data_IF_768897073635
#
_entry.id   IF_768897073635
#
_cell.length_a   1.000
_cell.length_b   1.000
_cell.length_c   1.000
_cell.angle_alpha   90.00
_cell.angle_beta   90.00
_cell.angle_gamma   90.00
#
_symmetry.space_group_name_H-M   'P 1'
#
loop_
_entity.id
_entity.type
_entity.pdbx_description
1 polymer ?
#
# COMPACT_ATOMS: atom_id res chain seq x y z
N UNK A 1 -8.78 18.99 -1.77
CA UNK A 1 -7.22 18.30 -2.66
C UNK A 1 -7.18 17.96 -4.00
N UNK A 2 -8.35 16.81 -4.34
CA UNK A 2 -8.31 16.39 -6.36
C UNK A 2 -7.62 17.46 -6.78
N UNK A 3 -8.91 18.35 -6.69
CA UNK A 3 -9.17 19.55 -7.26
C UNK A 3 -7.70 20.77 -7.27
N UNK A 4 -7.01 20.77 -6.90
CA UNK A 4 -5.78 21.52 -6.54
C UNK A 4 -4.19 20.81 -6.60
N UNK A 5 -4.65 19.56 -7.25
CA UNK A 5 -3.56 18.08 -6.90
C UNK A 5 -3.37 18.21 -9.02
N UNK A 6 -4.64 17.42 -8.80
CA UNK A 6 -4.47 16.82 -10.82
C UNK A 6 -5.33 17.81 -11.33
N UNK A 7 -4.26 18.94 -11.79
CA UNK A 7 -4.60 19.98 -12.39
C UNK A 7 -3.66 19.97 -13.52
N UNK A 8 -4.21 20.05 -14.92
CA UNK A 8 -3.18 20.33 -15.96
C UNK A 8 -2.59 18.53 -16.71
N UNK A 9 -1.42 18.16 -17.12
CA UNK A 9 -1.25 17.47 -17.77
C UNK A 9 -0.35 16.46 -16.89
N UNK A 10 -0.50 15.11 -16.82
CA UNK A 10 0.43 14.08 -16.32
C UNK A 10 2.14 14.05 -16.91
N UNK A 11 2.67 14.26 -16.51
CA UNK A 11 2.58 13.97 -14.76
C UNK A 11 2.37 15.42 -14.14
N UNK A 12 1.65 15.09 -13.26
CA UNK A 12 1.40 16.12 -12.11
C UNK A 12 2.02 17.20 -11.54
N UNK A 13 1.85 18.25 -11.10
CA UNK A 13 2.84 18.97 -10.95
C UNK A 13 3.17 18.48 -9.49
N UNK A 14 4.09 18.75 -8.56
CA UNK A 14 3.82 17.87 -7.12
C UNK A 14 3.91 18.64 -6.10
N UNK A 15 4.03 20.43 -6.59
CA UNK A 15 4.18 21.19 -5.40
C UNK A 15 2.73 21.10 -4.81
N UNK A 16 1.75 21.00 -5.21
CA UNK A 16 0.25 21.28 -4.53
C UNK A 16 -0.04 20.14 -3.70
N UNK A 17 0.50 19.38 -4.00
CA UNK A 17 0.70 17.79 -3.12
C UNK A 17 1.13 18.06 -1.99
N UNK A 18 2.81 18.41 -1.97
CA UNK A 18 3.73 18.42 -0.95
C UNK A 18 3.05 19.97 -0.17
N UNK A 19 2.23 20.79 -0.59
CA UNK A 19 2.16 21.80 0.11
C UNK A 19 0.96 20.83 1.22
N UNK A 20 0.06 20.35 0.65
CA UNK A 20 -0.79 20.03 1.51
C UNK A 20 -0.66 18.65 2.30
N UNK A 21 0.56 17.94 1.89
CA UNK A 21 1.44 16.99 2.82
C UNK A 21 1.89 17.36 4.22
N UNK A 22 2.47 18.65 3.88
CA UNK A 22 3.18 19.64 4.81
C UNK A 22 2.23 20.16 6.15
N UNK A 23 1.08 21.02 5.49
CA UNK A 23 0.36 21.06 6.34
C UNK A 23 -0.71 20.29 6.98
N UNK A 24 -1.13 18.96 6.44
CA UNK A 24 -1.51 18.45 7.47
C UNK A 24 -0.84 17.07 8.71
N UNK A 25 0.69 17.16 8.15
CA UNK A 25 1.37 16.02 8.01
C UNK A 25 2.18 16.88 9.58
N UNK A 26 2.42 17.86 8.87
CA UNK A 26 3.43 18.64 9.66
C UNK A 26 4.91 19.02 9.01
N UNK A 27 5.64 20.19 8.69
CA UNK A 27 6.57 20.29 7.77
C UNK A 27 8.06 19.53 8.32
N UNK A 28 7.71 19.58 9.58
CA UNK A 28 9.24 19.38 10.73
C UNK A 28 8.81 17.84 11.22
N UNK A 29 7.57 17.53 11.31
CA UNK A 29 7.17 16.25 12.19
C UNK A 29 7.83 15.08 11.43
N UNK A 30 8.69 14.20 12.57
CA UNK A 30 9.49 12.77 12.14
C UNK A 30 8.57 11.75 12.50
N UNK A 31 8.87 10.81 11.53
CA UNK A 31 7.90 9.62 11.91
C UNK A 31 8.61 9.15 13.41
N UNK A 32 9.56 9.27 14.00
CA UNK A 32 9.69 9.06 15.45
C UNK A 32 8.88 9.93 16.53
N UNK A 33 8.70 11.11 15.69
CA UNK A 33 7.50 11.72 16.80
C UNK A 33 6.04 10.84 17.06
N UNK A 34 6.04 10.24 16.33
CA UNK A 34 4.23 9.27 16.07
C UNK A 34 4.96 8.17 17.66
N UNK A 35 4.55 7.83 18.03
CA UNK A 35 4.88 7.07 19.57
C UNK A 35 3.79 5.84 19.32
N UNK A 36 2.42 6.12 19.10
CA UNK A 36 1.20 5.20 19.44
C UNK A 36 0.67 5.84 17.73
N UNK A 37 -0.14 4.84 17.07
CA UNK A 37 0.41 3.25 17.62
C UNK A 37 1.57 3.18 16.18
N UNK A 38 2.09 1.74 16.36
CA UNK A 38 3.01 1.45 14.95
C UNK A 38 2.48 1.79 13.71
N UNK A 39 3.27 2.51 12.54
CA UNK A 39 3.21 2.63 11.55
C UNK A 39 3.68 2.27 10.72
N UNK A 40 3.53 1.98 9.50
CA UNK A 40 4.66 1.43 8.48
C UNK A 40 4.22 2.03 7.12
N UNK A 41 4.51 2.38 6.60
CA UNK A 41 4.51 3.43 5.10
C UNK A 41 4.93 2.51 4.22
N UNK A 42 5.14 2.35 2.89
CA UNK A 42 5.37 1.38 1.80
C UNK A 42 5.88 2.47 1.07
N UNK A 43 7.06 2.62 0.30
CA UNK A 43 7.89 2.97 -0.51
C UNK A 43 8.70 2.57 -1.61
N UNK A 44 9.21 2.42 -2.84
CA UNK A 44 9.95 1.82 -3.68
C UNK A 44 11.51 2.33 -4.06
N UNK A 45 12.31 1.43 -3.25
CA UNK A 45 13.31 2.46 -4.09
C UNK A 45 13.99 1.62 -5.02
N UNK A 46 13.79 2.75 -6.08
CA UNK A 46 14.30 2.51 -7.32
C UNK A 46 15.83 2.87 -7.97
N UNK A 47 16.87 3.45 -6.70
CA UNK A 47 17.90 4.12 -7.56
C UNK A 47 18.90 2.71 -7.07
N UNK A 48 18.10 1.29 -7.58
CA UNK A 48 19.22 0.20 -7.15
C UNK A 48 18.42 -0.92 -8.57
N UNK A 49 19.46 -1.99 -8.48
CA UNK A 49 19.16 -3.06 -9.37
C UNK A 49 19.54 -4.22 -8.59
N UNK A 50 18.19 -5.34 -8.02
CA UNK A 50 17.31 -5.40 -8.10
C UNK A 50 16.44 -4.08 -7.42
N UNK A 51 15.04 -3.68 -8.01
CA UNK A 51 14.44 -2.76 -6.98
C UNK A 51 13.63 -3.30 -5.58
N UNK A 52 14.17 -2.46 -4.17
CA UNK A 52 13.83 -2.63 -2.70
C UNK A 52 12.56 -2.23 -2.63
N UNK A 53 12.09 -3.30 -1.61
CA UNK A 53 10.70 -2.41 -0.28
C UNK A 53 11.52 -1.88 0.60
N UNK A 54 11.49 -0.23 0.65
CA UNK A 54 11.23 0.67 2.15
C UNK A 54 10.16 0.53 2.66
N UNK A 55 10.52 -0.04 3.96
CA UNK A 55 8.81 0.22 5.10
C UNK A 55 9.80 1.58 5.95
N UNK A 56 9.02 2.85 5.59
CA UNK A 56 9.35 3.96 6.66
C UNK A 56 8.29 3.40 7.90
N UNK A 57 9.25 3.48 9.03
CA UNK A 57 8.58 3.05 10.12
C UNK A 57 8.80 4.05 11.24
N UNK A 58 7.84 3.98 11.91
CA UNK A 58 7.96 5.04 13.38
C UNK A 58 9.20 4.41 14.69
N UNK A 59 9.32 3.14 14.44
CA UNK A 59 9.92 2.36 15.18
C UNK A 59 11.86 1.86 14.83
N UNK A 60 12.43 1.62 15.63
CA UNK A 60 13.45 1.08 15.10
C UNK A 60 13.58 -0.41 14.57
N UNK A 61 13.98 -0.73 13.42
CA UNK A 61 14.34 -1.87 12.72
C UNK A 61 14.88 -3.29 13.11
N UNK A 62 14.19 -4.29 12.94
CA UNK A 62 15.00 -5.62 13.20
C UNK A 62 16.79 -5.31 13.19
N UNK A 63 17.20 -5.22 11.68
CA UNK A 63 18.19 -5.08 11.40
C UNK A 63 18.98 -3.88 12.27
N UNK A 64 18.53 -2.86 12.46
CA UNK A 64 19.40 -1.68 13.53
C UNK A 64 19.34 -2.56 15.32
N UNK A 65 18.44 -3.11 15.45
CA UNK A 65 18.70 -4.23 16.56
C UNK A 65 19.51 -4.68 16.50
N UNK A 66 20.02 -5.51 15.43
CA UNK A 66 20.59 -6.89 15.33
C UNK A 66 21.94 -6.20 15.21
N UNK A 67 22.56 -4.91 15.06
CA UNK A 67 23.53 -4.14 14.11
C UNK A 67 23.97 -4.86 13.23
N UNK A 68 23.12 -5.23 12.43
CA UNK A 68 23.34 -5.88 10.95
C UNK A 68 23.27 -4.37 10.09
N UNK A 69 24.86 -4.17 9.39
CA UNK A 69 25.22 -2.76 8.70
C UNK A 69 25.33 -3.94 7.54
N UNK A 70 24.49 -4.55 6.76
CA UNK A 70 24.74 -4.64 5.43
C UNK A 70 25.90 -3.98 4.61
N UNK A 71 26.85 -4.67 4.14
CA UNK A 71 27.29 -3.90 3.16
C UNK A 71 26.51 -3.66 1.73
N UNK A 72 26.26 -2.37 1.84
CA UNK A 72 25.31 -2.03 0.53
C UNK A 72 26.06 -0.93 -0.64
N UNK A 73 26.43 -1.47 -1.54
CA UNK A 73 26.27 -0.16 -2.37
C UNK A 73 26.06 0.71 -2.77
N UNK A 74 24.84 0.90 -1.86
CA UNK A 74 23.74 2.24 -1.86
C UNK A 74 24.01 2.74 -0.61
N UNK A 75 23.77 3.94 -1.11
CA UNK A 75 23.27 4.60 0.58
C UNK A 75 21.88 4.42 1.49
N UNK A 76 22.01 4.08 2.84
CA UNK A 76 21.53 3.59 3.38
C UNK A 76 20.14 4.34 3.65
N UNK A 77 18.97 4.44 4.16
CA UNK A 77 17.71 5.33 4.38
C UNK A 77 18.24 5.61 5.90
N UNK A 78 17.44 6.74 5.87
CA UNK A 78 18.11 7.48 7.46
C UNK A 78 16.63 6.80 8.28
N UNK A 79 17.01 6.70 9.93
CA UNK A 79 16.46 6.11 10.56
C UNK A 79 15.23 6.86 10.56
N UNK A 80 14.39 6.32 11.60
CA UNK A 80 13.10 7.60 11.92
C UNK A 80 13.18 8.56 12.45
N UNK A 81 14.03 9.50 13.31
CA UNK A 81 13.99 10.44 13.83
C UNK A 81 14.57 11.58 12.77
N UNK A 82 14.73 11.12 12.01
CA UNK A 82 15.76 12.21 10.37
C UNK A 82 14.07 11.68 9.13
N UNK A 83 13.43 10.96 9.41
CA UNK A 83 12.35 11.05 8.12
C UNK A 83 11.21 11.69 8.72
N UNK A 84 11.03 12.64 7.20
CA UNK A 84 9.57 13.43 7.81
C UNK A 84 8.46 12.51 7.34
N UNK A 85 7.44 12.72 8.08
CA UNK A 85 6.10 12.24 7.96
C UNK A 85 5.67 12.54 6.50
N UNK A 86 5.57 13.61 5.92
CA UNK A 86 5.32 14.22 4.72
C UNK A 86 5.68 13.88 3.79
N UNK A 87 7.04 13.48 4.22
CA UNK A 87 8.00 12.70 3.11
C UNK A 87 7.60 11.60 2.54
N UNK A 88 7.65 10.85 3.35
CA UNK A 88 7.21 9.24 3.56
C UNK A 88 6.21 9.13 2.63
N UNK A 89 4.92 9.68 3.28
CA UNK A 89 3.51 9.98 2.76
C UNK A 89 3.75 10.15 0.71
N UNK A 90 4.72 11.22 0.71
CA UNK A 90 4.81 11.72 -1.12
C UNK A 90 5.54 10.72 -1.50
N UNK A 91 6.86 9.79 -0.54
CA UNK A 91 7.24 8.86 -1.64
C UNK A 91 6.30 7.67 -1.78
N UNK A 92 5.37 7.37 -0.94
CA UNK A 92 4.96 6.37 -0.83
C UNK A 92 3.29 6.16 -1.85
N UNK A 93 2.68 7.95 -2.06
CA UNK A 93 1.77 7.39 -2.84
C UNK A 93 2.30 8.17 -4.49
N UNK A 94 3.37 8.05 -5.11
CA UNK A 94 4.46 8.71 -5.77
C UNK A 94 4.02 7.72 -7.39
N UNK A 95 2.97 7.47 -7.32
CA UNK A 95 2.50 6.76 -8.52
C UNK A 95 3.14 7.16 -10.01
N UNK A 96 3.78 6.04 -10.37
CA UNK A 96 4.80 6.31 -11.89
C UNK A 96 3.39 6.54 -12.49
N UNK A 97 3.73 7.88 -13.97
CA UNK A 97 2.95 8.18 -14.84
C UNK A 97 2.49 9.51 -14.60
N UNK A 98 2.04 9.16 -12.61
CA UNK A 98 1.04 10.58 -12.32
C UNK A 98 1.96 11.40 -11.52
N UNK A 99 3.07 10.83 -10.96
CA UNK A 99 3.70 12.30 -10.33
C UNK A 99 5.29 11.52 -11.06
N UNK A 100 6.18 12.48 -10.70
CA UNK A 100 7.56 12.43 -10.87
C UNK A 100 7.92 11.61 -9.35
N UNK A 101 9.12 10.74 -8.90
CA UNK A 101 9.68 10.09 -7.93
C UNK A 101 9.64 11.53 -7.01
N UNK A 102 9.38 10.75 -5.59
CA UNK A 102 10.17 11.64 -4.78
C UNK A 102 12.05 10.80 -4.41
N UNK A 103 13.09 11.82 -4.99
CA UNK A 103 13.91 11.31 -4.56
C UNK A 103 14.10 10.29 -5.48
N UNK A 104 14.59 9.16 -4.44
CA UNK A 104 15.16 7.76 -4.69
C UNK A 104 13.59 6.95 -4.62
N UNK A 105 12.74 7.43 -4.61
CA UNK A 105 11.86 6.59 -4.02
C UNK A 105 10.37 6.67 -5.61
N UNK A 106 9.88 5.35 -5.67
CA UNK A 106 8.22 5.45 -6.42
C UNK A 106 7.31 5.05 -5.37
N UNK A 107 5.91 5.04 -6.12
CA UNK A 107 5.27 4.53 -5.20
C UNK A 107 5.12 3.14 -4.57
N UNK A 108 4.51 2.91 -3.17
CA UNK A 108 5.22 1.48 -2.78
C UNK A 108 4.23 0.68 -3.40
N UNK A 109 2.75 0.84 -4.24
CA UNK A 109 2.35 -0.11 -4.88
C UNK A 109 3.00 -1.01 -5.97
N UNK A 110 3.98 -0.29 -6.17
CA UNK A 110 5.07 -1.48 -7.28
C UNK A 110 5.13 -2.36 -6.95
N UNK A 111 5.74 -2.95 -5.25
CA UNK A 111 6.29 -4.06 -4.80
C UNK A 111 4.62 -4.62 -3.80
N UNK A 112 3.80 -3.48 -3.02
CA UNK A 112 3.35 -3.35 -1.63
C UNK A 112 2.05 -2.38 -2.21
N UNK A 113 1.21 -3.20 -2.90
CA UNK A 113 0.08 -2.52 -2.94
C UNK A 113 -1.23 -2.76 -2.51
N UNK A 114 -0.89 -4.02 -1.69
CA UNK A 114 -1.73 -4.75 -0.51
C UNK A 114 -0.70 -5.03 0.61
N UNK A 115 -0.34 -3.81 1.68
CA UNK A 115 0.56 -4.45 2.53
C UNK A 115 0.54 -5.88 3.83
N UNK A 116 -0.50 -6.04 3.31
CA UNK A 116 -0.77 -7.01 4.57
C UNK A 116 0.13 -7.98 4.69
N UNK A 117 0.96 -8.57 3.76
CA UNK A 117 1.76 -9.85 3.73
C UNK A 117 3.19 -9.56 4.00
N UNK A 118 3.53 -8.57 3.61
CA UNK A 118 4.53 -7.28 4.12
C UNK A 118 5.04 -7.14 5.27
N UNK A 119 3.66 -6.52 5.76
CA UNK A 119 3.87 -6.46 7.59
C UNK A 119 3.66 -7.61 8.14
N UNK A 120 3.02 -8.39 7.82
CA UNK A 120 3.17 -9.55 8.29
C UNK A 120 4.68 -10.22 8.66
N UNK A 121 5.12 -10.41 7.45
CA UNK A 121 6.25 -10.65 7.27
C UNK A 121 7.47 -9.46 8.39
N UNK A 122 7.52 -8.67 8.54
CA UNK A 122 7.87 -7.33 8.99
C UNK A 122 7.67 -7.42 10.67
N UNK A 123 6.24 -8.23 11.26
CA UNK A 123 6.38 -8.05 12.69
C UNK A 123 6.94 -9.78 12.71
N UNK A 124 7.06 -10.27 12.20
CA UNK A 124 7.97 -11.81 12.65
C UNK A 124 9.37 -11.65 12.77
N UNK A 125 9.86 -11.07 11.04
CA UNK A 125 11.23 -10.23 11.81
C UNK A 125 11.85 -9.72 12.59
N UNK A 126 11.03 -8.83 13.17
CA UNK A 126 10.99 -7.45 14.13
C UNK A 126 10.69 -8.28 15.54
N UNK A 127 9.38 -9.12 15.88
CA UNK A 127 9.90 -9.94 17.08
C UNK A 127 11.14 -11.04 16.98
N UNK A 128 11.59 -11.65 15.83
CA UNK A 128 12.40 -12.26 15.94
C UNK A 128 13.97 -11.95 16.28
N UNK A 129 14.07 -10.23 15.71
CA UNK A 129 14.83 -9.38 16.10
C UNK A 129 14.87 -9.55 17.66
N UNK A 130 13.82 -8.94 18.02
CA UNK A 130 13.38 -8.67 19.74
C UNK A 130 13.93 -10.07 20.58
N UNK A 131 13.72 -11.38 19.92
CA UNK A 131 14.18 -12.29 20.85
C UNK A 131 15.42 -12.60 20.59
N UNK A 132 16.43 -12.15 19.98
CA UNK A 132 17.97 -12.24 20.22
C UNK A 132 18.50 -11.41 20.65
N UNK A 133 17.75 -9.84 20.84
CA UNK A 133 18.62 -9.28 21.77
C UNK A 133 17.77 -9.25 23.17
N UNK A 134 17.41 -9.91 23.33
CA UNK A 134 16.46 -10.48 24.76
C UNK A 134 15.80 -9.56 25.22
N UNK A 135 14.72 -8.98 24.37
CA UNK A 135 13.91 -7.86 24.30
C UNK A 135 12.60 -8.80 24.26
N UNK A 136 12.56 -10.05 24.43
CA UNK A 136 10.98 -10.31 24.35
C UNK A 136 9.65 -9.83 25.31
N UNK A 137 10.03 -9.38 26.24
CA UNK A 137 8.74 -8.48 26.18
C UNK A 137 8.24 -7.55 25.80
N UNK A 138 8.44 -7.19 24.38
CA UNK A 138 8.05 -6.11 23.50
C UNK A 138 7.30 -7.16 22.44
N UNK A 139 7.76 -8.67 22.50
CA UNK A 139 7.51 -9.34 21.29
C UNK A 139 5.46 -9.17 21.42
N UNK A 140 4.73 -9.12 20.00
CA UNK A 140 3.64 -8.84 19.44
C UNK A 140 2.62 -9.37 18.95
N UNK A 141 1.88 -10.13 19.15
CA UNK A 141 1.57 -11.36 17.96
C UNK A 141 0.12 -10.48 17.72
N UNK A 142 -0.13 -10.22 16.61
CA UNK A 142 -1.25 -9.91 15.63
C UNK A 142 -2.48 -11.41 16.14
N UNK A 143 -3.63 -10.29 16.65
CA UNK A 143 -4.65 -11.63 16.73
C UNK A 143 -6.31 -11.11 15.74
N UNK A 144 -5.77 -10.37 15.07
CA UNK A 144 -6.44 -9.96 14.15
C UNK A 144 -5.68 -8.80 13.03
N UNK A 145 -6.30 -8.65 11.99
CA UNK A 145 -6.11 -8.19 10.75
C UNK A 145 -7.31 -7.63 9.81
N UNK A 146 -7.51 -6.49 9.79
CA UNK A 146 -8.16 -6.11 8.92
C UNK A 146 -7.76 -4.95 7.80
N UNK A 147 -7.97 -5.80 6.91
CA UNK A 147 -6.90 -4.87 4.96
C UNK A 147 -8.12 -4.31 4.35
N UNK A 148 -8.22 -3.20 4.22
CA UNK A 148 -8.95 -2.27 3.61
C UNK A 148 -8.66 -1.74 2.50
N UNK A 149 -9.82 -2.41 1.25
CA UNK A 149 -9.07 -1.64 -0.40
C UNK A 149 -9.93 -0.43 -0.38
N UNK A 150 -9.27 0.22 -1.56
CA UNK A 150 -10.33 1.29 -2.11
C UNK A 150 -11.13 1.14 -3.34
N UNK A 151 -11.70 -0.23 -2.99
CA UNK A 151 -12.40 -1.02 -3.72
C UNK A 151 -12.06 -1.26 -5.12
N UNK A 152 -12.76 -2.54 -6.07
CA UNK A 152 -13.04 -2.96 -6.70
C UNK A 152 -13.68 -3.20 -8.25
N UNK A 153 -12.95 -2.43 -9.23
CA UNK A 153 -13.42 -2.65 -10.66
C UNK A 153 -14.54 -2.99 -10.83
N UNK A 154 -15.13 -3.19 -11.95
CA UNK A 154 -16.51 -4.12 -12.53
C UNK A 154 -15.62 -5.11 -13.32
N UNK A 155 -16.51 -6.38 -13.22
CA UNK A 155 -16.15 -7.56 -13.94
C UNK A 155 -16.11 -7.51 -14.88
N UNK A 156 -15.37 -7.16 -16.11
CA UNK A 156 -15.25 -7.11 -17.43
C UNK A 156 -14.90 -8.05 -17.91
N UNK A 157 -15.69 -8.82 -19.32
CA UNK A 157 -14.49 -9.94 -19.85
C UNK A 157 -13.91 -9.49 -20.78
N UNK A 158 -12.65 -9.58 -20.87
CA UNK A 158 -12.02 -8.94 -21.45
C UNK A 158 -11.30 -10.28 -22.40
N UNK A 159 -10.99 -9.85 -23.51
CA UNK A 159 -11.13 -10.98 -24.71
C UNK A 159 -9.37 -11.73 -24.20
N UNK A 160 -8.94 -12.83 -24.60
CA UNK A 160 -8.14 -13.57 -24.16
C UNK A 160 -6.71 -12.85 -24.95
N UNK A 161 -5.77 -12.00 -24.12
CA UNK A 161 -4.30 -11.91 -25.16
C UNK A 161 -3.78 -12.93 -25.57
N UNK A 162 -3.73 -13.55 -26.81
CA UNK A 162 -3.12 -14.90 -27.27
C UNK A 162 -1.46 -14.07 -27.30
N UNK A 163 -0.57 -14.16 -26.64
CA UNK A 163 0.75 -14.33 -26.90
C UNK A 163 1.68 -15.19 -27.54
N UNK A 164 1.12 -15.11 -28.99
CA UNK A 164 2.00 -15.73 -30.03
C UNK A 164 2.95 -14.59 -30.58
N UNK A 165 4.36 -14.62 -30.71
CA UNK A 165 5.22 -14.12 -31.70
C UNK A 165 4.92 -14.63 -33.31
N UNK A 166 4.64 -13.46 -34.12
CA UNK A 166 4.20 -13.53 -35.51
C UNK A 166 5.12 -13.26 -36.53
N UNK A 167 5.65 -14.23 -37.46
CA UNK A 167 6.85 -14.63 -38.41
C UNK A 167 6.76 -13.11 -39.46
N UNK A 168 5.31 -11.91 -39.34
CA UNK A 168 5.57 -11.36 -40.33
C UNK A 168 5.05 -9.62 -40.17
N UNK A 169 5.87 -8.99 -41.38
CA UNK A 169 5.96 -7.76 -40.90
C UNK A 169 4.93 -6.59 -41.17
N UNK A 170 3.81 -7.35 -41.82
CA UNK A 170 2.26 -6.93 -41.48
C UNK A 170 1.74 -6.90 -39.97
N UNK A 171 2.12 -7.78 -39.21
CA UNK A 171 2.01 -7.74 -37.56
C UNK A 171 2.25 -6.23 -36.70
N UNK A 172 2.54 -5.31 -37.40
CA UNK A 172 3.22 -4.43 -36.33
C UNK A 172 2.36 -3.29 -35.60
N UNK A 173 0.97 -3.02 -35.95
CA UNK A 173 0.40 -2.55 -35.53
C UNK A 173 -0.67 -3.19 -34.27
N UNK A 174 -0.75 -4.55 -34.87
CA UNK A 174 -1.34 -5.68 -33.83
C UNK A 174 -0.23 -5.47 -33.03
N UNK A 175 0.93 -6.30 -33.20
CA UNK A 175 2.12 -5.67 -32.47
C UNK A 175 2.06 -4.67 -31.33
N UNK A 176 1.89 -3.56 -31.42
CA UNK A 176 1.97 -2.46 -31.33
C UNK A 176 0.95 -2.09 -29.60
N UNK A 177 -0.72 -2.63 -30.23
CA UNK A 177 -1.68 -2.80 -29.82
C UNK A 177 -1.61 -3.95 -28.72
N UNK A 178 -0.62 -5.01 -28.74
CA UNK A 178 -0.51 -6.34 -28.17
C UNK A 178 0.67 -6.27 -26.67
N UNK A 179 1.69 -5.17 -27.13
CA UNK A 179 2.46 -4.84 -26.57
C UNK A 179 1.84 -3.87 -25.34
N UNK A 180 0.99 -3.05 -25.65
CA UNK A 180 0.52 -1.97 -24.59
C UNK A 180 -0.44 -2.82 -24.15
N UNK A 181 -0.99 -3.63 -23.83
CA UNK A 181 -1.41 -4.57 -23.68
C UNK A 181 -0.79 -5.64 -22.19
N UNK A 182 -0.07 -6.45 -23.24
CA UNK A 182 0.84 -6.86 -22.03
C UNK A 182 2.00 -5.91 -21.02
N UNK A 183 1.90 -4.96 -21.49
CA UNK A 183 2.42 -3.88 -20.64
C UNK A 183 1.84 -3.18 -19.76
N UNK A 184 0.20 -2.96 -19.76
CA UNK A 184 -0.93 -2.93 -18.98
C UNK A 184 -1.13 -4.04 -17.88
N UNK A 185 -0.92 -5.29 -18.66
CA UNK A 185 -1.03 -6.17 -17.98
C UNK A 185 -0.22 -6.77 -16.56
N UNK A 186 1.00 -6.75 -17.46
CA UNK A 186 2.31 -6.52 -16.45
C UNK A 186 1.95 -5.86 -15.13
N UNK A 187 1.89 -4.34 -15.46
CA UNK A 187 1.36 -3.31 -14.27
C UNK A 187 0.93 -3.53 -13.63
N UNK A 188 -0.71 -4.64 -14.14
CA UNK A 188 -2.29 -4.28 -13.40
C UNK A 188 -1.70 -6.01 -12.48
N UNK A 189 -0.63 -6.69 -12.49
CA UNK A 189 -0.45 -7.75 -12.19
C UNK A 189 0.86 -7.26 -10.69
N UNK A 190 1.80 -6.16 -11.27
CA UNK A 190 2.79 -5.83 -10.32
C UNK A 190 2.11 -5.00 -9.31
N UNK A 191 1.25 -4.07 -9.39
CA UNK A 191 0.25 -3.27 -8.60
C UNK A 191 -1.14 -4.33 -8.28
N UNK A 192 -1.03 -5.28 -7.96
CA UNK A 192 -2.27 -6.26 -7.28
C UNK A 192 -2.34 -6.11 -5.90
N UNK A 193 -3.37 -5.32 -5.93
CA UNK A 193 -3.82 -5.66 -4.44
C UNK A 193 -4.97 -6.11 -3.71
N UNK A 194 -5.64 -7.22 -5.15
CA UNK A 194 -6.78 -8.17 -4.41
C UNK A 194 -6.33 -9.18 -5.00
N UNK A 195 -7.51 -10.16 -5.24
CA UNK A 195 -7.00 -11.79 -5.74
C UNK A 195 -5.99 -12.68 -4.55
N UNK A 196 -5.35 -12.87 -5.48
CA UNK A 196 -4.49 -14.03 -4.69
C UNK A 196 -3.31 -13.46 -3.32
N UNK A 197 -3.11 -12.36 -3.71
CA UNK A 197 -2.66 -11.62 -2.46
C UNK A 197 -3.62 -11.32 -1.16
N UNK A 198 -4.89 -11.09 -1.53
CA UNK A 198 -5.66 -11.43 -0.55
C UNK A 198 -5.57 -13.12 -0.03
N UNK A 199 -6.07 -13.80 -0.71
CA UNK A 199 -6.35 -15.35 -0.67
C UNK A 199 -4.98 -15.97 0.34
N UNK A 200 -3.65 -15.81 -0.18
CA UNK A 200 -2.19 -16.09 0.73
C UNK A 200 -2.28 -15.42 1.79
N UNK A 201 -2.82 -13.71 1.91
CA UNK A 201 -2.88 -13.15 3.50
C UNK A 201 -3.98 -14.06 4.21
N UNK A 202 -5.20 -14.19 3.69
CA UNK A 202 -6.41 -14.89 4.59
C UNK A 202 -5.26 -16.84 4.81
N UNK A 203 -5.11 -17.38 3.60
CA UNK A 203 -4.06 -18.78 4.21
C UNK A 203 -3.38 -18.76 5.69
N UNK A 204 -2.55 -17.75 5.54
CA UNK A 204 -1.16 -17.83 6.58
C UNK A 204 -1.98 -16.52 7.57
N UNK A 205 -2.82 -15.80 7.78
CA UNK A 205 -3.50 -15.84 8.73
C UNK A 205 -4.01 -16.66 9.01
N UNK A 206 -4.75 -17.49 8.70
CA UNK A 206 -5.50 -18.88 9.12
C UNK A 206 -4.56 -19.99 9.80
N UNK A 207 -3.34 -20.13 9.41
CA UNK A 207 -1.96 -20.90 9.55
C UNK A 207 -1.83 -20.34 11.00
N UNK A 208 -2.15 -19.12 10.79
CA UNK A 208 -1.46 -18.33 12.53
C UNK A 208 -2.08 -18.32 13.68
N UNK A 209 -3.59 -18.46 13.97
CA UNK A 209 -4.62 -18.70 14.15
C UNK A 209 -4.92 -16.90 14.25
N UNK A 210 -4.86 -15.99 13.30
CA UNK A 210 -4.82 -14.51 13.26
C UNK A 210 -6.19 -14.48 12.46
N UNK A 211 -7.05 -13.82 12.92
CA UNK A 211 -8.59 -13.34 12.49
C UNK A 211 -8.31 -12.71 11.14
N UNK A 212 -8.75 -13.03 10.10
CA UNK A 212 -8.12 -11.97 8.90
C UNK A 212 -9.93 -11.65 8.08
N UNK A 213 -10.02 -10.52 8.19
CA UNK A 213 -11.34 -9.69 7.32
C UNK A 213 -10.40 -8.57 6.17
N UNK A 214 -10.89 -9.14 5.08
CA UNK A 214 -10.81 -7.98 3.91
C UNK A 214 -11.93 -7.44 3.59
N UNK A 215 -11.85 -5.89 3.65
CA UNK A 215 -13.15 -5.01 3.14
C UNK A 215 -12.86 -4.20 2.25
N UNK A 216 -13.34 -4.30 0.64
CA UNK A 216 -13.49 -3.99 -0.59
C UNK A 216 -14.24 -3.93 -1.60
N UNK A 217 -15.28 -2.74 -1.75
CA UNK A 217 -16.20 -2.45 -2.06
C UNK A 217 -16.30 -3.02 -3.37
N UNK A 218 -17.48 -3.43 -4.41
CA UNK A 218 -17.73 -3.47 -5.76
C UNK A 218 -17.72 -2.60 -5.96
N UNK A 219 -17.11 -1.97 -6.92
CA UNK A 219 -17.93 -0.85 -7.50
C UNK A 219 -18.32 -1.05 -9.00
N UNK A 220 -19.46 0.03 -9.15
CA UNK A 220 -19.92 0.12 -10.56
C UNK A 220 -19.28 0.53 -11.72
N UNK A 221 -18.43 1.62 -11.48
CA UNK A 221 -17.22 1.95 -12.72
C UNK A 221 -15.45 1.98 -12.01
N UNK A 222 -15.04 1.59 -13.81
CA UNK A 222 -13.75 1.73 -12.99
C UNK A 222 -13.38 2.65 -13.18
N UNK A 223 -12.92 3.30 -11.03
CA UNK A 223 -12.67 4.84 -11.10
C UNK A 223 -11.34 5.09 -11.21
N UNK A 224 -11.04 5.91 -11.66
CA UNK A 224 -9.23 6.26 -12.49
C UNK A 224 -8.56 6.66 -10.94
N UNK A 225 -7.44 7.05 -11.02
CA UNK A 225 -6.58 7.32 -9.77
C UNK A 225 -6.51 8.70 -9.79
N UNK A 226 -6.65 9.24 -10.12
CA UNK A 226 -7.08 10.98 -10.63
C UNK A 226 -8.09 11.54 -11.08
N UNK A 227 -9.44 10.45 -10.75
CA UNK A 227 -10.87 11.23 -10.91
C UNK A 227 -11.02 12.41 -9.86
N UNK A 228 -11.55 13.23 -10.38
CA UNK A 228 -11.88 14.26 -10.06
C UNK A 228 -13.22 15.30 -9.74
N UNK A 229 -14.19 14.16 -10.93
CA UNK A 229 -15.69 14.91 -10.71
C UNK A 229 -16.30 14.10 -9.74
N UNK A 230 -16.97 14.99 -8.77
CA UNK A 230 -17.52 14.99 -7.44
C UNK A 230 -18.90 13.48 -7.64
N UNK A 231 -19.87 13.93 -9.04
CA UNK A 231 -20.58 12.95 -8.94
C UNK A 231 -19.85 11.62 -8.64
N UNK A 232 -19.17 11.27 -9.78
CA UNK A 232 -18.38 9.81 -9.30
C UNK A 232 -18.13 9.26 -8.43
N UNK A 233 -16.90 10.30 -7.83
CA UNK A 233 -16.56 9.64 -6.06
C UNK A 233 -17.75 9.98 -5.22
N UNK A 234 -18.88 10.59 -5.30
CA UNK A 234 -20.08 10.68 -4.43
C UNK A 234 -20.67 9.35 -4.61
N UNK A 235 -20.85 8.43 -5.78
CA UNK A 235 -21.31 7.54 -6.10
C UNK A 235 -20.45 6.40 -5.72
N UNK A 236 -19.66 6.50 -5.82
CA UNK A 236 -18.32 5.58 -5.41
C UNK A 236 -18.50 5.37 -3.98
N UNK A 237 -18.80 6.58 -3.26
CA UNK A 237 -18.85 6.74 -1.80
C UNK A 237 -20.65 5.83 -1.12
N UNK A 238 -20.94 6.29 -1.62
CA UNK A 238 -22.43 5.34 -1.89
C UNK A 238 -22.19 4.01 -2.30
N UNK A 239 -22.11 3.66 -2.91
CA UNK A 239 -21.63 1.88 -2.93
C UNK A 239 -20.71 1.39 -2.10
N UNK A 240 -19.87 1.85 -1.20
CA UNK A 240 -19.21 2.13 -0.01
C UNK A 240 -20.72 1.79 1.05
N UNK A 241 -21.10 2.68 0.79
CA UNK A 241 -22.08 2.56 2.03
C UNK A 241 -23.41 1.64 2.25
N UNK A 242 -23.62 1.28 0.78
CA UNK A 242 -24.46 0.36 0.65
C UNK A 242 -23.56 -1.45 1.07
N UNK A 243 -22.29 -1.15 0.51
CA UNK A 243 -21.65 -2.65 0.61
C UNK A 243 -21.13 -2.72 2.50
N UNK A 244 -20.98 -1.54 2.87
CA UNK A 244 -20.84 -1.63 4.56
C UNK A 244 -22.00 -2.17 4.89
N UNK A 245 -23.32 -1.75 5.05
CA UNK A 245 -24.72 -2.07 5.46
C UNK A 245 -24.54 -3.51 4.93
N UNK A 246 -24.35 -4.34 3.70
CA UNK A 246 -24.19 -5.83 3.67
C UNK A 246 -23.25 -6.20 4.37
N UNK A 247 -22.39 -5.46 4.94
CA UNK A 247 -21.44 -6.26 5.42
C UNK A 247 -21.39 -6.11 7.28
N UNK A 248 -22.65 -5.62 7.66
CA UNK A 248 -22.33 -4.87 9.20
C UNK A 248 -22.31 -6.27 10.22
N UNK A 249 -22.89 -7.63 9.94
CA UNK A 249 -22.44 -8.29 10.63
C UNK A 249 -21.10 -8.91 11.09
N UNK A 250 -20.67 -9.04 9.88
CA UNK A 250 -18.84 -8.92 10.03
C UNK A 250 -17.89 -8.05 10.45
N UNK A 251 -18.31 -7.03 10.51
CA UNK A 251 -17.87 -5.36 10.87
C UNK A 251 -17.99 -5.59 12.31
N UNK A 252 -19.13 -5.70 12.93
CA UNK A 252 -19.84 -6.05 14.18
C UNK A 252 -18.68 -7.24 15.08
N UNK A 253 -18.42 -8.20 14.44
CA UNK A 253 -18.02 -9.55 14.72
C UNK A 253 -16.07 -8.85 14.75
N UNK A 254 -15.49 -7.82 13.78
CA UNK A 254 -14.12 -7.78 13.83
C UNK A 254 -14.01 -6.36 15.39
N UNK A 255 -15.25 -6.01 15.15
CA UNK A 255 -15.23 -4.11 16.14
C UNK A 255 -15.35 -4.99 17.69
N UNK A 256 -16.03 -6.37 17.89
CA UNK A 256 -16.12 -6.94 19.26
C UNK A 256 -14.35 -7.67 19.64
N UNK A 257 -13.80 -7.85 18.22
CA UNK A 257 -12.42 -8.61 18.54
C UNK A 257 -11.60 -7.23 18.76
N UNK A 258 -11.54 -6.51 18.50
CA UNK A 258 -10.84 -5.37 18.36
C UNK A 258 -10.75 -4.38 19.68
N UNK A 259 -12.28 -4.96 20.52
CA UNK A 259 -12.03 -4.02 21.56
C UNK A 259 -12.13 -5.02 22.58
N UNK A 260 -11.92 -6.71 22.48
CA UNK A 260 -12.07 -7.45 23.26
C UNK A 260 -10.94 -7.26 24.40
N UNK A 261 -11.27 -6.58 25.19
CA UNK A 261 -9.87 -6.56 26.35
C UNK A 261 -9.92 -4.73 26.76
N UNK A 262 -10.69 -3.64 26.01
CA UNK A 262 -10.91 -2.27 26.23
C UNK A 262 -11.96 -2.94 27.29
N UNK A 263 -12.20 -1.49 28.53
CA UNK A 263 -12.95 -1.75 29.58
C UNK A 263 -13.98 -0.37 28.35
N UNK A 264 -15.36 -0.86 28.64
CA UNK A 264 -16.29 0.31 28.04
C UNK A 264 -16.14 1.56 28.49
N UNK A 265 -15.72 2.56 28.20
CA UNK A 265 -16.06 3.36 28.19
C UNK A 265 -17.30 4.44 29.21
N UNK A 266 -16.96 4.32 30.28
CA UNK A 266 -18.30 4.68 31.91
C UNK A 266 -18.91 5.92 31.23
N UNK A 267 -20.46 5.37 30.62
CA UNK A 267 -21.12 5.87 30.67
C UNK A 267 -21.79 7.43 31.44
#
# INVERSE_FOLDING_TARGET
>A
MKDLVFVGMRPYDEKPLEKILKEELGEDTVMADIKEPKIIVTGVLADRFPADLHLFRNYTSGEHLLQAHGGNAFTPTPPPEQQLVWRAARASGAAPSYFRSYGRFIDGGLISNNPTLDVLTEIAEHNTSLNIVGRTKEVVKPSVVLSLGTGKPPVAKVDAIDCFKPESMWSTVRMAFGLSNVAKLLVDQATMADNRTVDRARAWCGMCGIAYLRLSPQLSLDVQLDETRDEILVNSLWETMVYIRSKKEQIHQIAALLTAGVPSPAE
#
